data_IF_758536915639
#
_entry.id   IF_758536915639
#
_cell.length_a   1.000
_cell.length_b   1.000
_cell.length_c   1.000
_cell.angle_alpha   90.00
_cell.angle_beta   90.00
_cell.angle_gamma   90.00
#
_symmetry.space_group_name_H-M   'P 1'
#
loop_
_entity.id
_entity.type
_entity.pdbx_description
1 polymer ?
#
# COMPACT_ATOMS: atom_id res chain seq x y z
N UNK A 1 13.43 17.05 5.20
CA UNK A 1 13.34 15.22 4.30
C UNK A 1 13.99 14.33 5.11
N UNK A 2 14.55 14.80 6.64
CA UNK A 2 14.90 14.25 7.64
C UNK A 2 14.03 13.38 8.53
N UNK A 3 12.69 13.92 8.82
CA UNK A 3 11.26 13.63 9.40
C UNK A 3 10.72 12.72 8.73
N UNK A 4 10.85 12.46 7.32
CA UNK A 4 10.23 11.39 6.70
C UNK A 4 10.78 10.08 6.90
N UNK A 5 12.27 9.80 7.33
CA UNK A 5 12.98 8.85 7.34
C UNK A 5 12.54 8.22 8.84
N UNK A 6 12.29 8.88 10.00
CA UNK A 6 12.18 8.42 11.24
C UNK A 6 10.96 7.79 11.54
N UNK A 7 9.76 7.80 10.75
CA UNK A 7 8.42 7.61 10.28
C UNK A 7 8.30 5.69 9.87
N UNK A 8 9.62 5.71 8.96
CA UNK A 8 9.72 3.97 8.34
C UNK A 8 10.17 3.26 9.25
N UNK A 9 10.84 4.15 10.85
CA UNK A 9 11.39 3.05 11.82
C UNK A 9 10.72 2.06 12.03
N UNK A 10 9.12 2.58 12.10
CA UNK A 10 7.64 1.41 12.63
C UNK A 10 7.15 0.68 11.57
N UNK A 11 8.23 0.24 10.72
CA UNK A 11 7.97 -1.06 9.20
C UNK A 11 6.52 -1.00 9.17
N UNK A 12 5.49 -0.84 9.45
CA UNK A 12 4.16 -1.45 9.11
C UNK A 12 2.93 -0.44 8.85
N UNK A 13 3.25 0.99 8.81
CA UNK A 13 2.01 2.05 8.78
C UNK A 13 0.77 1.64 9.43
N UNK A 14 0.38 0.62 10.06
CA UNK A 14 -0.59 0.96 11.08
C UNK A 14 -0.25 0.89 12.24
N UNK A 15 -0.60 2.36 12.81
CA UNK A 15 -0.65 2.24 14.56
C UNK A 15 -0.81 1.53 15.66
N UNK A 16 -0.18 0.90 16.63
CA UNK A 16 -0.25 0.07 17.53
C UNK A 16 -0.49 1.22 18.59
N UNK A 17 -0.58 2.80 18.62
CA UNK A 17 -0.76 3.47 20.10
C UNK A 17 -1.40 4.19 19.76
N UNK A 18 -1.79 5.06 20.77
CA UNK A 18 -2.33 6.58 21.04
C UNK A 18 -1.67 7.49 19.82
N UNK A 19 -0.48 7.40 20.78
CA UNK A 19 0.59 8.39 19.91
C UNK A 19 1.00 8.31 18.80
N UNK A 20 1.01 6.97 18.20
CA UNK A 20 1.09 6.98 16.25
C UNK A 20 0.17 6.96 16.20
N UNK A 21 -1.03 6.69 16.59
CA UNK A 21 -2.57 6.97 15.54
C UNK A 21 -2.63 8.23 15.75
N UNK A 22 -2.00 9.77 16.68
CA UNK A 22 -2.14 10.95 16.04
C UNK A 22 -1.61 11.59 15.12
N UNK A 23 0.10 10.55 15.25
CA UNK A 23 0.61 10.51 14.03
C UNK A 23 0.65 9.96 12.68
N UNK A 24 -0.24 9.48 12.32
CA UNK A 24 -0.78 8.96 11.16
C UNK A 24 -1.71 9.72 11.15
N UNK A 25 -2.60 10.18 11.97
CA UNK A 25 -3.45 10.95 11.76
C UNK A 25 -3.48 12.78 10.94
N UNK A 26 -2.25 13.19 11.67
CA UNK A 26 -1.70 14.28 11.40
C UNK A 26 -1.15 14.24 10.08
N UNK A 27 -0.53 13.15 9.94
CA UNK A 27 0.45 12.88 8.36
C UNK A 27 -0.81 12.82 7.41
N UNK A 28 -2.06 11.79 7.58
CA UNK A 28 -2.92 11.43 6.06
C UNK A 28 -3.57 12.24 6.24
N UNK A 29 -4.34 13.75 7.51
CA UNK A 29 -5.27 14.23 7.23
C UNK A 29 -4.69 15.47 6.94
N UNK A 30 -3.38 16.05 7.75
CA UNK A 30 -2.80 17.62 7.29
C UNK A 30 -1.91 17.58 6.53
N UNK A 31 -0.65 16.86 7.22
CA UNK A 31 0.73 16.60 6.10
C UNK A 31 0.85 16.06 4.72
N UNK A 32 0.42 15.10 4.43
CA UNK A 32 0.50 14.28 3.43
C UNK A 32 -0.02 15.41 1.74
N UNK A 33 -1.74 15.83 2.35
CA UNK A 33 -2.71 16.51 1.28
C UNK A 33 -1.81 17.75 1.57
N UNK A 34 -1.07 18.33 2.22
CA UNK A 34 -0.46 20.03 2.02
C UNK A 34 1.00 19.52 1.51
N UNK A 35 1.40 18.62 1.46
CA UNK A 35 2.55 18.88 0.67
C UNK A 35 2.64 17.97 -0.86
N UNK A 36 1.50 17.12 -1.15
CA UNK A 36 0.92 16.91 -2.24
C UNK A 36 0.10 17.77 -3.16
N UNK A 37 -0.70 19.19 -2.71
CA UNK A 37 -1.18 20.11 -3.35
C UNK A 37 0.26 21.14 -3.33
N UNK A 38 1.33 21.08 -2.56
CA UNK A 38 2.20 22.04 -3.01
C UNK A 38 2.93 21.82 -3.47
N UNK A 39 3.34 20.23 -4.04
CA UNK A 39 3.82 19.86 -5.64
C UNK A 39 3.48 20.07 -6.65
N UNK A 40 1.85 19.39 -6.69
CA UNK A 40 0.43 19.51 -7.46
C UNK A 40 1.18 21.12 -8.18
N UNK A 41 1.01 22.37 -7.37
CA UNK A 41 1.20 23.16 -7.56
C UNK A 41 2.32 24.06 -8.64
N UNK A 42 3.48 23.25 -8.31
CA UNK A 42 4.75 23.83 -8.46
C UNK A 42 5.05 22.58 -10.30
N UNK A 43 4.64 21.52 -10.12
CA UNK A 43 5.11 20.81 -10.79
C UNK A 43 3.94 20.01 -11.77
N UNK A 44 2.52 20.02 -11.29
CA UNK A 44 2.10 19.26 -11.69
C UNK A 44 1.00 20.44 -13.40
N UNK A 45 0.42 19.86 -14.58
CA UNK A 45 -0.47 20.87 -15.31
C UNK A 45 -1.72 21.35 -14.69
N UNK A 46 -2.15 22.23 -15.20
CA UNK A 46 -3.51 22.91 -14.40
C UNK A 46 -4.58 21.48 -14.37
N UNK A 47 -4.72 20.60 -15.54
CA UNK A 47 -5.69 19.71 -15.62
C UNK A 47 -5.36 18.24 -14.45
N UNK A 48 -3.95 18.25 -14.49
CA UNK A 48 -3.20 16.92 -13.59
C UNK A 48 -3.34 17.91 -11.98
N UNK A 49 -3.58 18.64 -11.61
CA UNK A 49 -3.68 19.64 -10.34
C UNK A 49 -5.12 19.27 -9.79
N UNK A 50 -6.03 19.63 -10.97
CA UNK A 50 -7.57 19.45 -10.67
C UNK A 50 -7.99 17.95 -10.38
N UNK A 51 -7.04 16.69 -11.26
CA UNK A 51 -7.16 15.43 -11.32
C UNK A 51 -6.71 14.83 -9.89
N UNK A 52 -5.64 15.45 -9.85
CA UNK A 52 -5.02 15.43 -8.25
C UNK A 52 -5.56 15.52 -7.34
N UNK A 53 -6.30 17.26 -7.06
CA UNK A 53 -6.95 17.48 -5.41
C UNK A 53 -8.15 16.86 -5.69
N UNK A 54 -9.05 16.52 -7.04
CA UNK A 54 -10.15 15.68 -6.46
C UNK A 54 -10.46 14.38 -6.81
N UNK A 55 -9.63 13.55 -6.91
CA UNK A 55 -9.15 12.41 -7.39
C UNK A 55 -8.30 11.40 -5.89
N UNK A 56 -7.49 12.57 -5.71
CA UNK A 56 -6.31 11.88 -4.57
C UNK A 56 -7.32 12.32 -2.96
N UNK A 57 -6.59 13.86 -3.30
CA UNK A 57 -6.69 14.98 -2.25
C UNK A 57 -7.93 14.75 -1.32
N UNK A 58 -8.88 14.88 -1.78
CA UNK A 58 -10.29 14.76 -1.04
C UNK A 58 -10.50 13.59 -0.53
N UNK A 59 -10.48 12.45 -1.22
CA UNK A 59 -10.74 11.42 -1.28
C UNK A 59 -9.93 10.86 0.19
N UNK A 60 -8.28 10.72 -0.01
CA UNK A 60 -7.54 10.48 1.37
C UNK A 60 -8.21 11.36 2.55
N UNK A 61 -8.32 12.62 2.39
CA UNK A 61 -8.61 13.47 3.11
C UNK A 61 -9.94 12.82 4.28
N UNK A 62 -11.06 12.35 3.50
CA UNK A 62 -12.23 11.87 3.76
C UNK A 62 -11.79 10.64 4.36
N UNK A 63 -10.83 10.12 4.17
CA UNK A 63 -10.77 8.32 4.37
C UNK A 63 -9.78 8.63 5.64
N UNK A 64 -8.76 9.86 5.96
CA UNK A 64 -8.41 10.04 6.82
C UNK A 64 -9.40 10.64 7.99
N UNK A 65 -10.41 11.42 7.65
CA UNK A 65 -11.73 11.40 9.02
C UNK A 65 -12.08 10.34 9.24
N UNK A 66 -12.02 9.13 8.56
CA UNK A 66 -13.17 8.23 8.78
C UNK A 66 -12.29 7.54 9.33
N UNK A 67 -11.34 7.12 9.59
CA UNK A 67 -10.39 6.60 10.41
C UNK A 67 -9.19 7.24 11.55
N UNK A 68 -9.50 8.21 11.30
CA UNK A 68 -8.98 9.55 12.79
C UNK A 68 -9.79 9.53 13.71
N UNK A 69 -11.40 8.91 13.77
CA UNK A 69 -12.32 9.36 15.01
C UNK A 69 -12.09 8.26 16.16
N UNK A 70 -12.31 9.01 17.09
CA UNK A 70 -12.18 7.74 18.44
C UNK A 70 -12.40 6.55 18.45
N UNK A 71 -13.64 6.13 17.74
CA UNK A 71 -14.55 5.21 18.16
C UNK A 71 -13.81 3.92 16.80
N UNK A 72 -13.16 4.33 15.91
CA UNK A 72 -12.12 3.56 14.78
C UNK A 72 -10.88 3.50 15.87
N UNK A 73 -10.58 4.04 16.54
CA UNK A 73 -9.25 4.55 16.75
C UNK A 73 -9.09 3.39 18.16
N UNK A 74 -9.98 3.52 18.93
CA UNK A 74 -10.23 2.83 20.19
C UNK A 74 -10.11 1.29 19.36
N UNK A 75 -11.01 1.13 18.52
CA UNK A 75 -11.34 -0.70 17.89
C UNK A 75 -10.27 -1.33 17.06
N UNK A 76 -9.29 0.19 16.37
CA UNK A 76 -8.23 -0.54 15.75
C UNK A 76 -7.05 -0.55 17.41
N UNK A 77 -7.10 -0.12 18.11
CA UNK A 77 -5.92 -0.13 19.05
C UNK A 77 -6.08 -1.59 20.03
N UNK A 78 -7.31 -2.12 20.08
CA UNK A 78 -7.38 -3.21 20.44
C UNK A 78 -6.72 -4.34 19.60
N UNK A 79 -6.45 -4.52 18.17
CA UNK A 79 -5.77 -5.61 17.78
C UNK A 79 -4.69 -5.07 17.06
N UNK A 80 -4.38 -3.82 17.60
CA UNK A 80 -3.13 -3.32 16.69
C UNK A 80 -1.87 -4.13 16.95
N UNK A 81 -1.57 -4.67 18.55
CA UNK A 81 -0.51 -5.38 18.85
C UNK A 81 -0.55 -6.92 18.32
N UNK A 82 -1.42 -7.71 17.73
CA UNK A 82 -1.60 -9.18 17.21
C UNK A 82 -1.66 -8.51 16.22
N UNK A 83 -1.58 -7.37 15.14
CA UNK A 83 -1.65 -7.38 13.78
C UNK A 83 0.17 -6.67 13.77
N UNK A 84 1.04 -6.03 14.49
CA UNK A 84 2.11 -5.89 14.82
C UNK A 84 2.78 -7.02 14.52
N UNK A 85 2.26 -8.15 15.49
CA UNK A 85 3.45 -9.25 15.54
C UNK A 85 2.85 -10.09 14.54
N UNK A 86 1.69 -10.13 13.78
CA UNK A 86 1.43 -11.25 12.27
C UNK A 86 2.17 -10.42 11.33
N UNK A 87 3.00 -9.04 11.38
CA UNK A 87 3.64 -8.47 10.66
C UNK A 87 5.28 -8.78 10.24
N UNK A 88 5.66 -9.15 11.80
CA UNK A 88 6.89 -9.07 12.45
C UNK A 88 7.08 -10.75 12.01
N UNK A 89 6.04 -11.76 11.51
CA UNK A 89 6.12 -13.34 11.58
C UNK A 89 6.82 -13.15 9.98
N UNK A 90 7.57 -14.47 10.65
CA UNK A 90 8.28 -14.60 8.65
C UNK A 90 7.85 -15.28 7.96
N UNK A 91 6.34 -16.01 8.35
CA UNK A 91 5.96 -17.06 7.09
C UNK A 91 5.17 -15.42 6.10
N UNK A 92 4.78 -14.73 7.14
CA UNK A 92 3.91 -13.59 6.20
C UNK A 92 5.31 -12.47 5.58
N UNK A 93 6.22 -12.50 5.93
CA UNK A 93 7.21 -11.49 5.57
C UNK A 93 7.53 -12.28 4.21
N UNK A 94 8.10 -13.63 4.39
CA UNK A 94 8.54 -14.72 2.94
C UNK A 94 7.54 -14.87 1.76
N UNK A 95 6.03 -15.00 2.33
CA UNK A 95 5.29 -15.14 1.42
C UNK A 95 4.58 -13.66 0.62
N UNK A 96 3.43 -12.73 1.38
CA UNK A 96 3.18 -11.64 1.18
C UNK A 96 3.76 -10.68 0.86
N UNK A 97 5.26 -10.11 1.77
CA UNK A 97 6.04 -9.28 1.26
C UNK A 97 7.11 -9.35 0.01
N UNK A 98 7.60 -11.03 0.35
CA UNK A 98 8.90 -11.04 -0.94
C UNK A 98 7.80 -11.12 -2.38
N UNK A 99 6.75 -12.03 -2.35
CA UNK A 99 5.75 -11.88 -3.49
C UNK A 99 5.65 -10.47 -4.03
N UNK A 100 5.34 -9.76 -3.27
CA UNK A 100 4.99 -8.48 -3.48
C UNK A 100 6.10 -7.74 -4.25
N UNK A 101 7.27 -7.43 -3.64
CA UNK A 101 8.43 -6.94 -3.87
C UNK A 101 8.44 -7.85 -5.51
N UNK A 102 8.38 -9.52 -5.84
CA UNK A 102 9.01 -9.87 -6.90
C UNK A 102 8.31 -9.05 -7.92
N UNK A 103 6.92 -9.30 -7.70
CA UNK A 103 5.77 -9.01 -8.87
C UNK A 103 6.20 -7.47 -9.28
N UNK A 104 6.25 -6.22 -8.30
CA UNK A 104 6.41 -5.50 -8.45
C UNK A 104 8.00 -5.15 -9.43
N UNK A 105 9.01 -6.09 -9.13
CA UNK A 105 10.12 -5.69 -9.79
C UNK A 105 9.85 -6.45 -11.24
N UNK A 106 9.06 -7.66 -11.27
CA UNK A 106 9.29 -8.10 -12.88
C UNK A 106 8.17 -7.17 -12.99
N UNK A 107 6.92 -6.60 -12.85
CA UNK A 107 6.44 -5.33 -13.50
C UNK A 107 7.46 -4.21 -14.30
N UNK A 108 8.18 -4.12 -13.33
CA UNK A 108 8.93 -2.83 -13.81
C UNK A 108 9.86 -3.56 -15.03
N UNK A 109 10.23 -4.47 -14.68
CA UNK A 109 11.23 -4.84 -16.04
C UNK A 109 10.31 -5.18 -17.11
N UNK A 110 8.99 -5.65 -16.96
CA UNK A 110 7.80 -5.83 -18.40
C UNK A 110 7.83 -4.62 -19.06
N UNK A 111 7.70 -3.58 -17.98
CA UNK A 111 7.34 -2.09 -18.89
C UNK A 111 8.11 -1.63 -19.37
N UNK A 112 9.64 -2.01 -18.77
CA UNK A 112 11.02 -1.06 -20.16
C UNK A 112 10.76 -1.60 -21.04
N UNK A 113 9.97 -3.24 -21.45
CA UNK A 113 10.09 -3.64 -22.85
C UNK A 113 8.83 -3.16 -23.71
N UNK A 114 7.71 -2.59 -22.86
CA UNK A 114 6.54 -2.20 -23.39
C UNK A 114 5.82 -0.77 -22.69
N UNK A 115 6.11 0.21 -23.03
CA UNK A 115 5.51 1.55 -22.77
C UNK A 115 4.32 1.82 -22.61
N UNK A 116 3.40 0.80 -21.92
CA UNK A 116 2.61 0.75 -21.97
C UNK A 116 2.08 1.44 -20.61
N UNK A 117 1.37 2.61 -19.82
CA UNK A 117 1.91 3.55 -19.20
C UNK A 117 0.15 2.79 -18.42
N UNK A 118 -0.82 1.82 -19.26
CA UNK A 118 -2.18 1.43 -18.41
C UNK A 118 -1.85 0.31 -17.78
N UNK A 119 -1.06 -0.74 -18.78
CA UNK A 119 -0.42 -2.09 -18.43
C UNK A 119 0.07 -1.73 -17.23
N UNK A 120 1.41 -1.15 -16.76
CA UNK A 120 2.09 -0.57 -15.96
C UNK A 120 1.07 -0.46 -14.46
N UNK A 121 -0.03 0.97 -14.95
CA UNK A 121 -0.78 0.88 -13.35
C UNK A 121 -1.58 -0.18 -13.35
N UNK A 122 -2.09 -0.87 -14.40
CA UNK A 122 -3.39 -1.94 -13.76
C UNK A 122 -2.36 -3.38 -12.69
N UNK A 123 -1.35 -3.67 -13.71
CA UNK A 123 -0.98 -4.76 -12.67
C UNK A 123 -0.18 -4.54 -11.66
N UNK A 124 0.29 -3.40 -11.39
CA UNK A 124 1.03 -2.54 -10.19
C UNK A 124 -0.31 -2.57 -8.85
N UNK A 125 -1.82 -2.47 -9.15
CA UNK A 125 -2.76 -2.20 -8.87
C UNK A 125 -3.33 -3.85 -8.56
N UNK A 126 -3.32 -4.67 -9.32
CA UNK A 126 -3.45 -6.14 -9.08
C UNK A 126 -2.45 -7.05 -7.96
N UNK A 127 -1.24 -6.70 -7.85
CA UNK A 127 -0.06 -6.74 -7.29
C UNK A 127 -0.32 -6.25 -5.96
N UNK A 128 -1.06 -5.10 -5.96
CA UNK A 128 -1.09 -4.66 -4.60
C UNK A 128 -2.25 -5.40 -3.92
N UNK A 129 -3.67 -5.16 -4.67
CA UNK A 129 -4.42 -6.38 -3.85
C UNK A 129 -4.33 -7.73 -3.74
N UNK A 130 -3.40 -8.66 -4.58
CA UNK A 130 -3.16 -9.62 -4.04
C UNK A 130 -2.02 -9.64 -2.88
N UNK A 131 -0.92 -8.35 -2.46
CA UNK A 131 -1.00 -8.22 -0.85
C UNK A 131 -1.81 -8.34 0.10
N UNK A 132 -2.76 -7.41 -0.25
CA UNK A 132 -3.61 -6.66 0.66
C UNK A 132 -4.69 -8.01 0.94
N UNK A 133 -5.17 -9.09 0.16
CA UNK A 133 -5.85 -10.71 0.28
C UNK A 133 -4.59 -11.19 1.21
N UNK A 134 -3.71 -11.23 0.41
CA UNK A 134 -2.29 -12.25 1.81
C UNK A 134 -2.04 -11.57 3.39
N UNK A 135 -2.21 -9.86 3.67
CA UNK A 135 -1.69 -9.68 4.54
C UNK A 135 -3.58 -9.54 5.86
N UNK A 136 -4.43 -10.12 4.90
CA UNK A 136 -5.66 -9.88 5.73
C UNK A 136 -6.07 -11.37 5.91
N UNK A 137 -5.41 -12.54 5.23
CA UNK A 137 -5.88 -14.02 5.33
C UNK A 137 -4.74 -14.50 6.72
N UNK A 138 -3.52 -14.04 6.48
CA UNK A 138 -2.85 -13.93 7.83
C UNK A 138 -3.37 -12.80 9.31
N UNK A 139 -3.91 -11.80 9.45
CA UNK A 139 -4.25 -11.03 10.28
C UNK A 139 -5.85 -11.85 10.69
N UNK A 140 -6.35 -12.75 9.87
CA UNK A 140 -7.52 -13.38 10.04
C UNK A 140 -7.32 -14.73 10.75
N UNK A 141 -6.44 -15.15 10.65
CA UNK A 141 -6.28 -16.69 11.18
C UNK A 141 -5.65 -16.26 12.54
N UNK A 142 -4.91 -15.36 12.91
CA UNK A 142 -4.13 -14.93 14.31
C UNK A 142 -4.95 -13.68 15.16
N UNK A 143 -5.66 -13.11 14.42
CA UNK A 143 -5.80 -11.84 14.94
C UNK A 143 -7.70 -11.57 14.89
N UNK A 144 -8.25 -12.51 14.14
CA UNK A 144 -9.81 -12.80 14.04
C UNK A 144 -10.15 -11.97 12.79
N UNK A 145 -11.21 -12.23 12.28
CA UNK A 145 -11.71 -11.09 11.08
C UNK A 145 -12.20 -9.83 11.38
N UNK A 146 -12.80 -9.32 12.48
CA UNK A 146 -12.98 -7.63 12.89
C UNK A 146 -10.92 -7.38 12.28
N UNK A 147 -10.10 -7.67 13.09
CA UNK A 147 -8.60 -7.73 12.93
C UNK A 147 -8.18 -7.59 11.10
N UNK A 148 -8.54 -8.17 10.48
CA UNK A 148 -8.63 -8.12 8.97
C UNK A 148 -9.46 -7.18 8.39
N UNK A 149 -10.51 -7.17 8.96
CA UNK A 149 -11.39 -6.15 8.30
C UNK A 149 -10.91 -4.72 8.36
N UNK A 150 -10.20 -3.99 10.01
CA UNK A 150 -9.74 -2.78 10.31
C UNK A 150 -8.81 -2.71 9.08
N UNK A 151 -7.72 -3.68 9.15
CA UNK A 151 -6.69 -3.35 8.29
C UNK A 151 -6.70 -3.12 7.06
N UNK A 152 -7.81 -4.13 6.50
CA UNK A 152 -8.33 -3.60 4.68
C UNK A 152 -8.75 -2.27 4.46
N UNK A 153 -9.66 -2.04 5.46
CA UNK A 153 -10.16 -0.88 5.22
C UNK A 153 -9.04 0.40 5.36
N UNK A 154 -8.01 0.56 6.40
CA UNK A 154 -7.18 1.18 6.15
C UNK A 154 -6.10 1.29 5.15
N UNK A 155 -5.64 -0.47 4.57
CA UNK A 155 -5.24 -0.42 3.04
C UNK A 155 -5.87 0.08 1.68
N UNK A 156 -7.00 -0.04 1.72
CA UNK A 156 -7.99 0.23 0.38
C UNK A 156 -7.69 1.95 0.74
N UNK A 157 -7.62 2.67 1.50
CA UNK A 157 -7.23 3.91 1.64
C UNK A 157 -6.39 4.16 1.25
N UNK A 158 -5.25 3.99 1.35
CA UNK A 158 -3.39 3.59 1.19
C UNK A 158 -3.54 3.68 -0.61
N UNK A 159 -4.47 3.33 -0.76
CA UNK A 159 -4.79 2.74 -2.28
C UNK A 159 -5.89 3.59 -2.97
N UNK A 160 -6.47 4.23 -2.57
CA UNK A 160 -7.41 5.00 -3.41
C UNK A 160 -7.60 5.39 -4.82
N UNK A 161 -6.01 4.89 -5.55
CA UNK A 161 -5.84 4.94 -6.82
C UNK A 161 -6.42 3.65 -7.99
N UNK A 162 -5.82 2.46 -6.64
CA UNK A 162 -6.46 1.43 -7.84
C UNK A 162 -7.76 1.33 -7.46
N UNK A 163 -8.41 1.38 -8.25
CA UNK A 163 -9.96 0.87 -8.32
C UNK A 163 -9.81 -0.55 -7.92
N UNK A 164 -10.34 -1.48 -6.94
CA UNK A 164 -10.59 -2.61 -6.98
C UNK A 164 -11.36 -3.07 -8.54
N UNK A 165 -10.62 -3.14 -9.44
CA UNK A 165 -11.10 -4.04 -10.43
C UNK A 165 -11.67 -5.18 -10.34
N UNK A 166 -13.00 -4.94 -9.99
CA UNK A 166 -13.52 -6.36 -9.75
C UNK A 166 -13.00 -7.03 -10.50
N UNK A 167 -12.52 -8.45 -9.86
CA UNK A 167 -12.06 -9.59 -10.56
C UNK A 167 -13.26 -9.87 -11.57
N UNK A 168 -14.03 -9.58 -12.67
CA UNK A 168 -15.01 -9.80 -13.15
C UNK A 168 -15.79 -9.03 -13.51
N UNK A 169 -15.13 -8.23 -14.28
CA UNK A 169 -15.09 -7.05 -15.13
C UNK A 169 -15.26 -7.87 -16.83
N UNK A 170 -16.21 -8.37 -17.33
CA UNK A 170 -16.52 -8.76 -19.19
C UNK A 170 -15.40 -8.48 -19.78
N UNK A 171 -14.19 -7.55 -19.44
CA UNK A 171 -13.72 -7.01 -20.51
C UNK A 171 -12.11 -7.71 -19.90
N UNK A 172 -11.44 -8.64 -20.90
CA UNK A 172 -9.88 -9.29 -20.65
C UNK A 172 -9.32 -8.09 -20.24
N UNK A 173 -9.34 -7.07 -20.44
CA UNK A 173 -8.20 -5.78 -20.33
C UNK A 173 -7.91 -4.98 -19.19
N UNK A 174 -9.36 -5.52 -18.18
CA UNK A 174 -9.82 -4.98 -16.94
C UNK A 174 -9.44 -6.20 -16.07
N UNK A 175 -9.13 -7.09 -16.38
CA UNK A 175 -9.00 -8.34 -15.73
C UNK A 175 -7.57 -8.31 -14.80
N UNK A 176 -7.72 -8.80 -13.85
CA UNK A 176 -6.34 -9.28 -13.29
C UNK A 176 -5.32 -10.50 -13.16
N UNK A 177 -4.65 -10.95 -14.88
CA UNK A 177 -4.66 -12.19 -14.99
C UNK A 177 -3.57 -12.48 -14.23
N UNK A 178 -2.70 -13.80 -14.02
CA UNK A 178 -2.05 -13.72 -12.81
C UNK A 178 -0.73 -13.48 -13.82
N UNK A 179 -0.44 -14.28 -14.59
CA UNK A 179 0.56 -14.39 -15.83
C UNK A 179 0.99 -13.07 -16.66
N UNK A 180 0.67 -11.87 -15.98
CA UNK A 180 0.71 -10.66 -16.41
C UNK A 180 1.34 -10.04 -15.07
N UNK A 181 1.32 -10.09 -13.99
CA UNK A 181 1.86 -9.17 -12.80
C UNK A 181 2.18 -10.15 -11.52
N UNK A 182 2.29 -11.41 -11.92
CA UNK A 182 2.60 -12.78 -11.08
C UNK A 182 4.40 -12.69 -11.48
N UNK A 183 5.81 -12.49 -10.55
CA UNK A 183 6.50 -13.00 -11.06
C UNK A 183 6.97 -14.84 -11.69
N UNK A 184 7.49 -14.70 -12.49
CA UNK A 184 8.04 -16.18 -11.87
C UNK A 184 8.57 -16.61 -10.87
N UNK A 185 8.39 -18.08 -10.39
CA UNK A 185 8.92 -18.95 -9.68
C UNK A 185 10.18 -18.48 -8.98
N UNK A 186 11.17 -18.72 -9.88
CA UNK A 186 12.29 -18.72 -9.50
C UNK A 186 12.85 -17.16 -9.57
N UNK A 187 12.29 -16.42 -9.82
CA UNK A 187 12.23 -14.93 -9.94
C UNK A 187 12.82 -14.45 -8.36
N UNK A 188 13.84 -14.34 -7.95
CA UNK A 188 14.39 -13.52 -6.71
C UNK A 188 14.19 -11.62 -6.32
N UNK A 189 13.69 -10.68 -5.73
CA UNK A 189 13.45 -10.00 -5.64
C UNK A 189 14.58 -9.40 -4.92
N UNK A 190 15.20 -8.08 -5.32
CA UNK A 190 16.17 -7.27 -5.06
C UNK A 190 15.87 -6.14 -3.49
N UNK A 191 14.76 -6.32 -3.29
CA UNK A 191 14.57 -5.35 -1.95
C UNK A 191 15.02 -3.94 -2.13
N UNK A 192 15.38 -3.80 -1.29
CA UNK A 192 15.83 -2.68 -1.13
C UNK A 192 17.11 -1.81 -2.24
N UNK A 193 17.56 -2.72 -2.90
CA UNK A 193 18.75 -2.71 -4.12
C UNK A 193 17.96 -2.42 -5.58
N UNK A 194 16.32 -2.88 -5.35
CA UNK A 194 15.90 -2.38 -6.73
C UNK A 194 15.52 -0.83 -7.40
N UNK A 195 15.58 -1.48 -8.42
CA UNK A 195 15.68 -0.11 -9.63
C UNK A 195 13.79 0.47 -9.87
N UNK A 196 13.26 -0.56 -9.27
CA UNK A 196 12.04 -0.30 -9.17
C UNK A 196 11.30 0.74 -8.08
N UNK A 197 11.12 2.19 -8.41
CA UNK A 197 10.92 2.73 -6.95
C UNK A 197 9.70 2.09 -6.20
N UNK A 198 8.48 1.62 -6.68
CA UNK A 198 7.42 0.78 -5.87
C UNK A 198 7.92 -0.35 -4.75
N UNK A 199 8.71 -1.07 -5.47
CA UNK A 199 9.28 -2.18 -5.27
C UNK A 199 9.84 -1.95 -3.88
N UNK A 200 11.26 -0.87 -4.00
CA UNK A 200 11.85 -0.41 -3.04
C UNK A 200 11.08 0.37 -1.79
N UNK A 201 10.44 1.11 -1.85
CA UNK A 201 9.07 2.20 -0.88
C UNK A 201 8.54 0.55 -0.46
N UNK A 202 8.04 -0.18 -1.18
CA UNK A 202 7.23 -1.33 0.13
C UNK A 202 8.71 -2.42 0.43
N UNK A 203 9.54 -2.50 0.16
CA UNK A 203 10.76 -2.62 0.73
C UNK A 203 11.14 -2.09 2.38
N UNK A 204 10.59 -0.99 2.58
CA UNK A 204 10.68 -0.10 3.74
C UNK A 204 9.73 -0.65 4.65
N UNK A 205 8.55 -1.36 4.42
CA UNK A 205 7.59 -2.06 4.75
C UNK A 205 7.89 -3.19 5.20
N UNK A 206 8.99 -4.02 5.39
CA UNK A 206 9.50 -4.94 5.97
C UNK A 206 11.38 -5.04 5.77
N UNK A 207 11.73 -4.00 6.16
CA UNK A 207 13.24 -4.22 5.84
C UNK A 207 14.06 -5.42 6.05
N UNK A 208 13.94 -6.44 6.49
CA UNK A 208 14.18 -8.24 6.89
C UNK A 208 13.51 -8.51 5.56
N UNK A 209 12.89 -8.77 4.71
CA UNK A 209 12.18 -9.27 3.69
C UNK A 209 13.10 -8.63 2.34
N UNK A 210 13.97 -9.98 1.95
CA UNK A 210 15.04 -9.07 1.24
C UNK A 210 16.35 -8.77 1.56
N UNK A 211 17.35 -9.51 1.08
CA UNK A 211 18.77 -9.24 2.09
C UNK A 211 18.96 -7.97 2.59
#
# INVERSE_FOLDING_TARGET
MRYFYWQQQHITGIPVDDDQFEQYCFISHDFSPYCAHKWAKQCASPIYDSLINRLYLERLQQLAIDHCNKEYRREANKHSKCVDQVKRDVPYRNICVRQLQANLEWIHQQTKQNDNLTYWYRNQCCTFNQYVDCLGQHINAECGFKASQLVNDLLVSVNAFCPQEAFNSSDKLLQCQPDMYVAPKDFEPKGFASKAFLSRLYSQLAPETGF
#
